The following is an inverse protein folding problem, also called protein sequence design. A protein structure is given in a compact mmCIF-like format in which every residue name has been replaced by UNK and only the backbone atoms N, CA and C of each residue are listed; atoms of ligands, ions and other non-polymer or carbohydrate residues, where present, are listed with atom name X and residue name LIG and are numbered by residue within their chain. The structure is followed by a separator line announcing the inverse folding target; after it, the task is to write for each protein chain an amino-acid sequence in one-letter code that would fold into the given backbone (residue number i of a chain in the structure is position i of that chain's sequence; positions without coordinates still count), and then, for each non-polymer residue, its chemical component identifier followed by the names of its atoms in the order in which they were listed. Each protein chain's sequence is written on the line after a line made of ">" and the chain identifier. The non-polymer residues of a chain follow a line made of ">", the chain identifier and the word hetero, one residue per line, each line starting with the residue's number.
data_IF_706735642530
#
_entry.id   IF_706735642530
#
_cell.length_a   1.000
_cell.length_b   1.000
_cell.length_c   1.000
_cell.angle_alpha   90.00
_cell.angle_beta   90.00
_cell.angle_gamma   90.00
#
_symmetry.space_group_name_H-M   'P 1'
#
loop_
_entity.id
_entity.type
_entity.pdbx_description
1 polymer ?
#
# COMPACT_ATOMS: atom_id res chain seq x y z
N UNK A 1 0.96 3.40 -16.84
CA UNK A 1 0.81 2.13 -15.98
C UNK A 1 0.08 1.58 -15.77
N UNK A 2 0.50 -0.10 -15.91
CA UNK A 2 -0.46 -0.89 -15.88
C UNK A 2 -0.57 -1.32 -14.18
N UNK A 3 -1.61 -1.31 -13.61
CA UNK A 3 -2.20 -1.83 -12.22
C UNK A 3 -2.54 -3.41 -12.13
N UNK A 4 -2.09 -4.21 -11.27
CA UNK A 4 -2.73 -5.19 -10.68
C UNK A 4 -2.49 -5.72 -9.65
N UNK A 5 -3.59 -6.43 -9.07
CA UNK A 5 -3.46 -7.06 -7.73
C UNK A 5 -3.28 -8.31 -7.31
N UNK A 6 -2.67 -8.71 -6.73
CA UNK A 6 -2.35 -10.55 -6.68
C UNK A 6 -2.98 -10.99 -5.79
N UNK A 7 -3.72 -12.79 -5.69
CA UNK A 7 -4.37 -13.01 -5.09
C UNK A 7 -4.52 -13.21 -3.42
N UNK A 8 -2.64 -12.81 -3.19
CA UNK A 8 -2.20 -12.37 -1.87
C UNK A 8 -3.16 -11.45 -1.46
N UNK A 9 -3.00 -10.34 -2.25
CA UNK A 9 -4.00 -9.01 -1.73
C UNK A 9 -5.40 -9.18 -1.51
N UNK A 10 -5.79 -9.93 -2.11
CA UNK A 10 -7.33 -10.43 -2.25
C UNK A 10 -7.40 -11.12 -0.81
N UNK A 11 -6.94 -11.93 -0.60
CA UNK A 11 -7.07 -12.90 0.84
C UNK A 11 -6.87 -11.62 1.94
N UNK A 12 -5.92 -10.75 1.81
CA UNK A 12 -5.51 -10.11 2.77
C UNK A 12 -6.56 -8.64 2.87
N UNK A 13 -7.43 -8.06 1.69
CA UNK A 13 -8.31 -7.66 1.63
C UNK A 13 -9.56 -7.82 2.37
N UNK A 14 -9.91 -9.20 1.82
CA UNK A 14 -11.01 -9.73 2.37
C UNK A 14 -10.84 -10.05 4.17
N UNK A 15 -10.22 -10.09 4.85
CA UNK A 15 -9.95 -9.73 6.18
C UNK A 15 -10.23 -8.22 7.04
N UNK A 16 -9.87 -7.23 5.88
CA UNK A 16 -9.50 -6.28 7.10
C UNK A 16 -10.43 -4.99 6.22
N UNK A 17 -11.26 -5.42 4.74
CA UNK A 17 -12.26 -4.36 3.99
C UNK A 17 -13.10 -3.68 5.01
N UNK A 18 -13.75 -4.34 5.86
CA UNK A 18 -14.73 -3.63 6.71
C UNK A 18 -14.24 -2.18 7.48
N UNK A 19 -12.99 -2.74 8.01
CA UNK A 19 -12.07 -1.55 8.45
C UNK A 19 -11.34 -0.84 7.29
N UNK A 20 -10.89 -0.90 6.20
CA UNK A 20 -11.08 0.01 5.14
C UNK A 20 -11.69 0.73 4.51
N UNK A 21 -13.10 0.22 4.43
CA UNK A 21 -14.31 0.77 3.92
C UNK A 21 -14.75 1.91 4.48
N UNK A 22 -14.99 1.46 6.19
CA UNK A 22 -14.61 2.52 6.94
C UNK A 22 -13.57 3.94 6.80
N UNK A 23 -12.94 3.42 6.76
CA UNK A 23 -11.60 4.94 6.87
C UNK A 23 -11.66 4.97 5.31
N UNK A 24 -12.90 5.10 4.59
CA UNK A 24 -12.92 5.42 2.97
C UNK A 24 -11.64 4.94 2.14
N UNK A 25 -11.28 3.50 2.20
CA UNK A 25 -10.26 3.05 1.44
C UNK A 25 -11.15 2.05 0.41
N UNK A 26 -10.48 2.16 -0.34
CA UNK A 26 -11.48 0.60 -1.12
C UNK A 26 -10.13 0.33 -2.23
N UNK A 27 -10.24 -0.65 -3.18
CA UNK A 27 -9.22 -0.85 -4.22
C UNK A 27 -8.72 0.33 -5.00
N UNK A 28 -9.82 0.43 -5.35
CA UNK A 28 -9.66 1.48 -6.34
C UNK A 28 -8.79 2.74 -6.12
N UNK A 29 -8.75 3.38 -4.55
CA UNK A 29 -8.23 4.23 -4.19
C UNK A 29 -6.59 3.91 -3.56
N UNK A 30 -6.99 2.43 -3.14
CA UNK A 30 -5.35 1.50 -3.31
C UNK A 30 -4.53 1.79 -4.41
N UNK A 31 -5.14 1.34 -5.80
CA UNK A 31 -4.35 1.81 -6.83
C UNK A 31 -4.18 3.04 -6.98
N UNK A 32 -5.01 4.18 -6.79
CA UNK A 32 -4.47 5.50 -6.87
C UNK A 32 -3.39 5.68 -6.17
N UNK A 33 -3.24 5.50 -5.19
CA UNK A 33 -2.09 6.03 -3.51
C UNK A 33 -0.70 5.30 -4.10
N UNK A 34 -1.36 3.85 -4.43
CA UNK A 34 0.30 3.05 -5.46
C UNK A 34 0.89 4.03 -6.14
N UNK A 35 0.01 4.43 -7.16
CA UNK A 35 0.50 5.28 -7.95
C UNK A 35 1.29 6.66 -7.79
N UNK A 36 0.02 7.19 -7.17
CA UNK A 36 0.59 8.64 -6.54
C UNK A 36 0.73 8.25 -5.14
N UNK A 37 1.89 8.01 -4.17
CA UNK A 37 2.42 7.95 -3.06
C UNK A 37 2.98 9.01 -2.61
N UNK A 38 2.86 9.26 -1.17
CA UNK A 38 4.15 10.26 -0.51
C UNK A 38 5.50 10.02 -0.50
N UNK A 39 5.30 8.81 -0.31
CA UNK A 39 6.69 8.15 -0.41
C UNK A 39 6.87 7.25 -0.86
N UNK A 40 7.78 6.78 -1.56
CA UNK A 40 8.53 5.59 -1.83
C UNK A 40 9.77 5.03 -1.06
N UNK A 41 9.54 3.95 -0.65
CA UNK A 41 10.79 3.12 0.42
C UNK A 41 10.93 1.82 -0.36
N UNK A 42 12.55 1.40 -0.29
CA UNK A 42 12.89 0.04 -0.68
C UNK A 42 12.63 -1.08 0.37
N UNK A 43 11.47 -1.66 -0.09
CA UNK A 43 11.52 -3.28 0.97
C UNK A 43 13.12 -3.54 1.42
N UNK A 44 12.49 -3.95 2.86
CA UNK A 44 14.02 -4.37 3.50
C UNK A 44 14.01 -5.65 3.48
N UNK A 45 13.23 -6.46 3.40
CA UNK A 45 13.27 -8.21 3.22
C UNK A 45 13.30 -8.33 1.92
N UNK A 46 12.70 -8.04 0.68
CA UNK A 46 12.59 -7.93 -0.66
C UNK A 46 13.32 -7.58 -1.49
N UNK A 47 14.32 -7.51 -2.25
CA UNK A 47 14.96 -6.42 -2.99
C UNK A 47 13.74 -6.16 -4.34
N UNK A 48 12.82 -6.57 -4.66
CA UNK A 48 12.33 -6.74 -5.72
C UNK A 48 10.97 -5.97 -5.43
N UNK A 49 10.86 -5.66 -4.14
CA UNK A 49 9.32 -4.93 -3.83
C UNK A 49 10.19 -3.44 -3.24
N UNK A 50 8.66 -2.40 -3.67
CA UNK A 50 9.03 -0.78 -2.55
C UNK A 50 7.71 -1.09 -1.86
N UNK A 51 8.02 -0.18 -0.88
CA UNK A 51 6.77 0.20 -0.09
C UNK A 51 6.07 1.52 -0.53
N UNK A 52 5.00 2.08 -1.19
CA UNK A 52 4.47 3.18 -1.85
C UNK A 52 3.52 3.28 -0.65
N UNK A 53 3.94 4.34 0.18
CA UNK A 53 2.89 4.94 1.50
C UNK A 53 2.33 6.54 1.07
N UNK A 54 1.14 6.32 1.72
CA UNK A 54 -0.32 7.16 1.40
C UNK A 54 -0.08 7.43 2.81
N UNK A 55 -0.49 8.91 3.04
CA UNK A 55 -0.62 9.43 4.53
C UNK A 55 -2.33 9.81 4.18
N UNK A 56 -2.86 9.10 5.55
CA UNK A 56 -4.61 9.26 5.92
C UNK A 56 -5.09 9.38 6.39
N UNK A 57 -5.23 10.61 7.43
CA UNK A 57 -6.03 11.21 8.80
C UNK A 57 -4.94 10.58 10.12
N UNK A 58 -3.34 11.59 9.85
CA UNK A 58 -2.46 10.88 10.66
C UNK A 58 -2.20 9.25 10.87
N UNK A 59 -2.84 8.80 9.83
CA UNK A 59 -2.08 6.85 10.05
C UNK A 59 -1.18 7.02 8.25
N UNK A 60 -0.01 5.98 8.11
CA UNK A 60 0.12 5.92 7.30
C UNK A 60 -0.37 4.36 6.87
N UNK A 61 -0.40 4.59 5.75
CA UNK A 61 -0.87 3.41 4.33
C UNK A 61 -0.31 2.95 3.71
N UNK A 62 0.93 1.56 3.86
CA UNK A 62 1.90 0.79 3.31
C UNK A 62 1.03 -0.21 2.35
N UNK A 63 1.96 0.38 1.31
CA UNK A 63 1.23 -0.49 -0.17
C UNK A 63 2.78 -1.07 -0.54
N UNK A 64 2.49 -2.02 -0.02
CA UNK A 64 3.77 -3.43 -0.93
C UNK A 64 3.43 -3.57 -2.65
N UNK A 65 4.50 -3.61 -2.76
CA UNK A 65 4.13 -3.26 -4.71
C UNK A 65 5.50 -4.00 -5.28
N UNK A 66 5.72 -4.86 -6.38
CA UNK A 66 6.73 -5.14 -7.16
C UNK A 66 6.68 -3.96 -8.42
N UNK A 67 7.74 -3.80 -9.23
CA UNK A 67 7.91 -2.53 -10.50
C UNK A 67 8.19 -3.63 -11.40
N UNK A 68 7.70 -4.31 -12.27
CA UNK A 68 7.81 -4.99 -13.49
C UNK A 68 7.91 -3.94 -14.84
N UNK A 69 9.05 -3.53 -15.41
CA UNK A 69 8.60 -2.27 -16.28
C UNK A 69 7.59 -1.93 -16.03
N UNK A 70 6.96 -1.01 -16.55
CA UNK A 70 5.15 -0.49 -17.23
C UNK A 70 4.36 -1.58 -16.20
N UNK A 71 4.46 -2.62 -15.43
CA UNK A 71 3.33 -3.09 -14.19
C UNK A 71 3.50 -3.26 -13.28
N UNK A 72 2.86 -2.55 -12.45
CA UNK A 72 2.89 -2.29 -11.01
C UNK A 72 1.75 -3.31 -10.22
N UNK A 73 2.40 -4.30 -9.54
CA UNK A 73 2.05 -4.94 -8.85
C UNK A 73 1.66 -5.29 -7.56
N UNK A 74 0.59 -5.03 -7.13
CA UNK A 74 0.20 -4.67 -5.48
C UNK A 74 0.50 -5.66 -4.99
N UNK A 75 0.81 -6.40 -3.95
CA UNK A 75 0.98 -7.67 -3.01
C UNK A 75 0.22 -7.40 -2.24
N UNK A 76 0.30 -6.23 -1.49
CA UNK A 76 -0.94 -6.12 -0.14
C UNK A 76 -0.83 -4.56 0.58
N UNK A 77 -1.48 -4.38 1.09
CA UNK A 77 -1.49 -2.91 1.34
C UNK A 77 -2.16 -3.00 3.40
N UNK A 78 -1.41 -1.93 3.91
CA UNK A 78 -1.78 -1.81 5.08
C UNK A 78 -1.49 -0.53 5.95
N UNK A 79 -2.30 -0.43 7.03
CA UNK A 79 -2.07 0.57 7.74
C UNK A 79 -0.52 0.52 8.85
N UNK A 80 0.60 1.00 8.87
CA UNK A 80 1.44 0.66 9.34
C UNK A 80 1.65 1.29 10.88
N UNK A 81 1.55 1.07 11.66
CA UNK A 81 2.08 1.97 12.94
C UNK A 81 3.45 2.47 13.27
N UNK A 82 3.98 1.29 12.81
CA UNK A 82 5.77 1.71 12.66
C UNK A 82 6.18 2.97 11.73
N UNK A 83 5.79 3.20 10.83
CA UNK A 83 6.21 4.11 9.94
C UNK A 83 5.67 5.58 10.68
N UNK A 84 4.48 5.63 11.62
CA UNK A 84 4.16 7.03 11.88
C UNK A 84 5.33 7.17 13.36
N UNK A 85 6.31 6.26 14.05
CA UNK A 85 7.38 5.90 14.83
C UNK A 85 8.51 6.54 14.12
N UNK A 86 8.88 6.28 12.49
CA UNK A 86 9.49 7.03 11.91
C UNK A 86 9.21 8.39 11.52
N UNK A 87 8.62 9.17 11.81
CA UNK A 87 8.57 10.34 11.53
C UNK A 87 7.49 10.42 10.01
N UNK A 88 6.87 9.44 9.61
CA UNK A 88 6.46 9.86 8.28
C UNK A 88 4.90 9.99 7.95
N UNK A 89 4.17 9.89 9.26
CA UNK A 89 2.87 10.54 9.23
C UNK A 89 2.61 10.99 10.32
N UNK A 90 2.29 12.23 10.90
CA UNK A 90 1.93 12.87 11.86
C UNK A 90 0.20 12.60 12.03
#
# INVERSE_FOLDING_TARGET
>A
MKVRFTNHFWERWEERKDFFLKEGINPEKIQEFAVFPDFILPDDIFPNREWRIKRINGRCLKIVVEVKGNILIIVTAYFDRTLKRRGLCE
#
